data_IF_021163359562
#
_entry.id   IF_021163359562
#
_cell.length_a   1.000
_cell.length_b   1.000
_cell.length_c   1.000
_cell.angle_alpha   90.00
_cell.angle_beta   90.00
_cell.angle_gamma   90.00
#
_symmetry.space_group_name_H-M   'P 1'
#
loop_
_entity.id
_entity.type
_entity.pdbx_description
1 polymer ?
#
# COMPACT_ATOMS: atom_id res chain seq x y z
N UNK A 1 14.34 14.20 13.97
CA UNK A 1 13.85 14.72 14.62
C UNK A 1 14.94 15.30 15.84
N UNK A 2 15.00 16.75 16.29
CA UNK A 2 15.39 17.27 17.14
C UNK A 2 15.05 16.80 19.02
N UNK A 3 15.83 16.19 19.82
CA UNK A 3 15.48 15.71 21.10
C UNK A 3 15.15 17.18 21.99
N UNK A 4 15.77 18.37 21.76
CA UNK A 4 15.67 19.65 22.12
C UNK A 4 14.86 20.34 22.24
N UNK A 5 14.10 20.37 20.55
CA UNK A 5 13.13 20.67 20.26
C UNK A 5 11.28 19.87 20.23
N UNK A 6 11.57 18.54 20.47
CA UNK A 6 11.08 17.72 20.22
C UNK A 6 10.80 16.35 20.64
N UNK A 7 11.30 16.25 21.78
CA UNK A 7 11.14 15.36 22.66
C UNK A 7 10.10 13.91 22.56
N UNK A 8 9.47 14.05 22.58
CA UNK A 8 8.31 13.38 22.01
C UNK A 8 8.25 12.40 20.96
N UNK A 9 8.36 13.29 19.76
CA UNK A 9 8.59 12.59 18.35
C UNK A 9 10.18 12.09 18.32
N UNK A 10 10.83 12.52 18.84
CA UNK A 10 12.22 11.70 18.98
C UNK A 10 12.53 10.47 19.16
N UNK A 11 11.46 10.31 20.34
CA UNK A 11 11.62 8.81 21.31
C UNK A 11 10.42 8.35 20.35
N UNK A 12 9.66 8.75 19.78
CA UNK A 12 8.82 7.80 18.85
C UNK A 12 9.36 7.43 17.51
N UNK A 13 10.14 8.48 17.59
CA UNK A 13 11.53 7.86 15.64
C UNK A 13 12.47 7.26 15.94
N UNK A 14 13.03 7.21 16.93
CA UNK A 14 14.12 6.27 17.47
C UNK A 14 13.78 4.83 18.07
N UNK A 15 12.34 4.99 18.35
CA UNK A 15 11.95 3.46 19.20
C UNK A 15 11.57 2.93 17.75
N UNK A 16 10.58 3.46 17.07
CA UNK A 16 9.36 3.10 15.77
C UNK A 16 9.94 3.20 14.60
N UNK A 17 10.79 4.15 13.64
CA UNK A 17 11.00 4.01 12.75
C UNK A 17 12.66 4.48 12.45
N UNK A 18 13.54 3.54 13.19
CA UNK A 18 14.61 3.10 13.04
C UNK A 18 14.67 1.90 11.82
N UNK A 19 15.07 1.79 10.89
CA UNK A 19 15.15 0.46 9.99
C UNK A 19 16.28 -0.65 11.10
N UNK A 20 15.84 -2.08 10.85
CA UNK A 20 16.65 -2.53 11.89
C UNK A 20 18.16 -2.70 10.99
N UNK A 21 19.43 -3.37 11.74
CA UNK A 21 20.89 -3.34 11.35
C UNK A 21 20.70 -4.41 10.04
N UNK A 22 21.22 -4.08 9.27
CA UNK A 22 21.64 -4.69 7.69
C UNK A 22 22.84 -4.46 7.45
N UNK A 23 23.02 -5.59 6.25
CA UNK A 23 24.35 -5.58 5.81
C UNK A 23 25.72 -6.32 6.21
N UNK A 24 26.11 -5.25 6.60
CA UNK A 24 27.84 -5.87 7.44
C UNK A 24 27.49 -5.94 8.10
N UNK A 25 26.51 -5.03 8.95
CA UNK A 25 26.22 -5.46 10.65
C UNK A 25 25.23 -6.47 11.02
N UNK A 26 24.59 -6.78 9.93
CA UNK A 26 23.71 -7.68 10.27
C UNK A 26 23.31 -8.77 8.95
N UNK A 27 24.42 -9.62 8.59
CA UNK A 27 23.79 -10.30 7.16
C UNK A 27 22.62 -11.38 7.38
N UNK A 28 22.29 -11.56 8.12
CA UNK A 28 21.14 -12.33 8.27
C UNK A 28 19.81 -11.76 8.26
N UNK A 29 19.67 -10.54 8.13
CA UNK A 29 18.04 -9.44 8.45
C UNK A 29 17.29 -9.68 7.00
N UNK A 30 16.39 -10.36 7.58
CA UNK A 30 15.11 -10.39 6.15
C UNK A 30 15.22 -9.31 5.11
N UNK A 31 15.96 -8.21 5.30
CA UNK A 31 16.08 -7.16 4.06
C UNK A 31 17.31 -7.64 3.26
N UNK A 32 18.29 -8.56 3.72
CA UNK A 32 19.70 -9.14 2.93
C UNK A 32 18.77 -10.25 1.72
N UNK A 33 18.60 -10.16 0.52
CA UNK A 33 19.00 -11.06 -0.51
C UNK A 33 20.04 -11.32 -1.53
N UNK A 34 20.38 -12.28 -1.69
CA UNK A 34 21.76 -12.61 -2.35
C UNK A 34 22.88 -11.54 -2.29
N UNK A 35 23.30 -11.30 -0.67
CA UNK A 35 24.25 -10.28 -0.30
C UNK A 35 23.75 -8.85 -0.71
N UNK A 36 22.75 -8.68 -1.75
CA UNK A 36 22.36 -7.23 -1.35
C UNK A 36 21.04 -7.23 -0.46
N UNK A 37 20.90 -5.62 -0.26
CA UNK A 37 20.20 -4.75 0.64
C UNK A 37 18.83 -4.51 -0.34
N UNK A 38 17.90 -4.96 -0.23
CA UNK A 38 16.63 -5.32 -0.78
C UNK A 38 15.92 -4.01 -0.46
N UNK A 39 15.88 -3.27 0.49
CA UNK A 39 15.37 -1.87 1.44
C UNK A 39 15.99 -0.62 0.66
N UNK A 40 17.74 -1.32 0.26
CA UNK A 40 18.07 -0.24 0.33
C UNK A 40 18.85 0.95 0.70
N UNK A 41 18.91 0.33 2.52
CA UNK A 41 19.74 1.25 3.49
C UNK A 41 20.97 0.49 3.93
N UNK A 42 21.51 1.37 4.51
CA UNK A 42 21.05 3.03 4.83
C UNK A 42 21.67 3.48 3.72
N UNK A 43 20.47 4.64 3.24
CA UNK A 43 20.10 5.50 2.78
C UNK A 43 20.73 6.43 2.23
N UNK A 44 21.84 6.90 1.52
CA UNK A 44 22.23 8.33 0.94
C UNK A 44 21.99 9.38 1.85
N UNK A 45 22.32 10.52 1.94
CA UNK A 45 22.24 12.29 2.07
C UNK A 45 22.01 12.19 0.40
N UNK A 46 21.24 13.13 0.77
CA UNK A 46 20.23 14.29 -0.43
C UNK A 46 19.92 15.15 0.31
N UNK A 47 20.42 16.62 -0.27
CA UNK A 47 19.60 17.74 -0.26
C UNK A 47 18.04 17.94 -0.50
N UNK A 48 17.50 17.52 -1.32
CA UNK A 48 16.15 17.35 -1.98
C UNK A 48 15.73 16.13 -2.17
N UNK A 49 14.43 16.24 -2.03
CA UNK A 49 13.13 15.19 -2.17
C UNK A 49 12.82 15.26 -4.10
N UNK A 50 13.93 14.20 -4.23
CA UNK A 50 13.80 13.62 -5.92
C UNK A 50 13.41 12.51 -6.18
N UNK A 51 12.65 12.70 -7.13
CA UNK A 51 12.16 11.05 -8.12
C UNK A 51 13.14 9.69 -8.72
N UNK A 52 13.55 9.06 -8.07
CA UNK A 52 14.76 8.43 -8.44
C UNK A 52 14.87 7.86 -9.53
N UNK A 53 15.54 7.44 -10.57
CA UNK A 53 15.54 6.60 -12.38
C UNK A 53 14.58 5.47 -11.86
N UNK A 54 14.24 4.53 -10.69
CA UNK A 54 13.23 3.47 -11.04
C UNK A 54 12.00 3.94 -10.56
N UNK A 55 11.36 5.07 -10.00
CA UNK A 55 10.28 6.07 -10.33
C UNK A 55 9.77 5.89 -8.50
N UNK A 56 10.85 5.73 -7.74
CA UNK A 56 10.70 5.78 -6.25
C UNK A 56 11.29 7.20 -5.78
N UNK A 57 10.32 7.81 -4.69
CA UNK A 57 11.02 8.94 -4.02
C UNK A 57 12.32 8.91 -3.63
N UNK A 58 13.31 9.73 -3.57
CA UNK A 58 14.46 9.27 -2.85
C UNK A 58 14.44 10.71 -2.03
N UNK A 59 14.00 10.74 -0.58
CA UNK A 59 13.77 11.30 0.43
C UNK A 59 15.07 12.46 0.58
N UNK A 60 15.13 13.60 0.79
CA UNK A 60 15.94 14.71 1.93
C UNK A 60 16.57 14.09 2.93
N UNK A 61 17.35 13.84 3.28
CA UNK A 61 18.26 13.50 4.39
C UNK A 61 19.73 14.48 4.52
N UNK A 62 19.42 15.13 5.25
CA UNK A 62 20.83 16.13 5.22
C UNK A 62 21.35 16.08 6.70
N UNK A 63 22.41 16.17 6.76
CA UNK A 63 23.83 15.69 8.27
C UNK A 63 23.93 17.42 8.12
N UNK A 64 23.58 18.30 7.79
CA UNK A 64 23.77 19.44 7.98
C UNK A 64 23.03 20.38 9.05
N UNK A 65 21.22 19.57 8.48
CA UNK A 65 19.85 20.16 8.70
C UNK A 65 19.73 19.53 10.29
N UNK A 66 20.74 19.38 10.95
CA UNK A 66 20.55 18.74 12.24
C UNK A 66 21.10 16.92 12.11
N UNK A 67 21.61 16.30 11.71
CA UNK A 67 21.82 14.83 11.47
C UNK A 67 22.51 14.20 12.37
N UNK A 68 22.13 14.66 13.72
CA UNK A 68 22.42 14.08 15.07
C UNK A 68 22.28 12.52 15.00
N UNK A 69 23.84 11.64 15.44
CA UNK A 69 23.66 10.14 15.92
C UNK A 69 22.86 10.53 17.19
N UNK A 70 21.85 8.69 17.35
CA UNK A 70 21.08 8.90 18.18
C UNK A 70 21.62 7.19 18.87
N UNK A 71 21.79 7.34 20.07
CA UNK A 71 22.12 5.50 20.48
C UNK A 71 20.46 5.05 20.44
N UNK A 72 20.90 3.84 20.37
CA UNK A 72 19.84 2.80 20.30
C UNK A 72 20.24 1.37 20.61
N UNK A 73 19.53 0.71 21.61
CA UNK A 73 19.41 -0.27 21.79
C UNK A 73 19.04 -1.50 21.15
N UNK A 74 19.83 -2.47 20.54
CA UNK A 74 18.82 -2.95 19.46
C UNK A 74 20.27 -4.54 19.38
N UNK A 75 19.25 -5.64 19.53
CA UNK A 75 20.22 -6.87 19.54
C UNK A 75 21.05 -6.83 20.80
N UNK A 76 20.78 -6.12 21.77
CA UNK A 76 21.58 -6.28 23.29
C UNK A 76 23.06 -5.50 23.12
N UNK A 77 22.90 -4.63 22.07
CA UNK A 77 24.21 -3.64 21.99
C UNK A 77 23.47 -2.17 21.42
N UNK A 78 24.51 -1.35 22.15
CA UNK A 78 24.04 0.20 21.81
C UNK A 78 24.81 0.40 20.50
N UNK A 79 24.27 1.05 19.23
CA UNK A 79 24.50 1.45 17.86
C UNK A 79 24.38 3.20 18.00
N UNK A 80 25.38 3.42 17.14
CA UNK A 80 25.24 4.80 16.69
C UNK A 80 24.26 4.64 15.36
N UNK A 81 23.01 5.02 15.57
CA UNK A 81 22.56 5.21 14.25
C UNK A 81 22.61 6.84 14.17
N UNK A 82 22.41 7.17 12.66
CA UNK A 82 21.97 8.51 11.87
C UNK A 82 20.80 8.50 11.20
N UNK A 83 20.53 10.03 10.44
CA UNK A 83 19.48 10.25 9.76
C UNK A 83 19.53 9.16 8.21
N UNK A 84 20.79 8.14 8.28
CA UNK A 84 20.49 7.36 6.86
C UNK A 84 19.22 6.01 7.30
N UNK A 85 19.35 5.70 8.38
CA UNK A 85 18.48 4.46 8.79
C UNK A 85 17.22 5.19 8.98
N UNK A 86 16.99 6.17 9.20
CA UNK A 86 15.51 6.54 9.59
C UNK A 86 14.45 6.31 8.22
N UNK A 87 13.34 5.50 8.58
CA UNK A 87 12.03 5.35 7.54
C UNK A 87 11.49 6.70 7.58
N UNK A 88 11.02 7.25 6.50
CA UNK A 88 10.41 8.17 5.74
C UNK A 88 8.91 8.14 7.01
N UNK A 89 8.95 9.47 7.29
CA UNK A 89 7.11 9.60 8.30
C UNK A 89 6.58 10.69 8.34
N UNK A 90 5.55 10.97 8.85
CA UNK A 90 4.90 12.20 9.31
C UNK A 90 4.82 11.86 10.77
N UNK A 91 5.42 13.13 11.35
CA UNK A 91 5.46 13.98 12.80
C UNK A 91 3.88 13.85 13.28
N UNK A 92 2.78 14.54 12.57
CA UNK A 92 1.55 14.27 12.81
C UNK A 92 0.51 12.84 13.23
N UNK A 93 1.26 11.86 12.27
CA UNK A 93 0.87 10.76 12.48
C UNK A 93 1.23 9.81 13.19
N UNK A 94 2.68 9.80 13.62
CA UNK A 94 3.80 9.23 14.41
C UNK A 94 3.26 10.07 15.76
N UNK A 95 3.25 11.28 16.07
CA UNK A 95 2.68 11.43 17.37
C UNK A 95 1.02 10.79 17.48
N UNK A 96 0.23 11.25 16.97
CA UNK A 96 -1.19 10.25 16.79
C UNK A 96 -1.33 9.08 17.15
N UNK A 97 -0.50 8.29 16.33
CA UNK A 97 -0.62 7.01 16.69
C UNK A 97 0.22 6.09 17.69
N UNK A 98 1.35 6.88 17.48
CA UNK A 98 2.84 5.98 18.71
C UNK A 98 3.43 4.57 18.08
N UNK A 99 2.77 4.29 16.57
CA UNK A 99 3.37 3.32 15.78
C UNK A 99 4.39 3.43 14.69
N UNK A 100 5.04 2.21 13.98
CA UNK A 100 5.58 2.43 13.10
C UNK A 100 4.86 2.67 11.73
N UNK A 101 5.61 3.87 11.06
CA UNK A 101 4.01 4.10 10.06
C UNK A 101 5.07 4.16 8.78
N UNK A 102 5.03 3.53 7.86
CA UNK A 102 5.13 4.15 6.87
C UNK A 102 4.94 5.24 5.71
N UNK A 103 5.53 6.14 5.41
CA UNK A 103 4.91 7.62 4.63
C UNK A 103 5.87 7.64 3.27
N UNK A 104 4.75 6.93 2.42
CA UNK A 104 5.59 7.47 1.05
C UNK A 104 4.74 8.22 0.34
N UNK A 105 5.50 8.88 -0.83
CA UNK A 105 5.34 9.69 -1.85
C UNK A 105 5.31 9.25 -3.16
N UNK A 106 4.01 8.89 -4.04
CA UNK A 106 3.90 7.99 -5.14
C UNK A 106 3.30 8.51 -6.21
N UNK A 107 4.72 9.10 -7.18
CA UNK A 107 4.37 9.64 -8.12
C UNK A 107 4.75 9.25 -9.28
N UNK A 108 4.90 7.98 -9.42
CA UNK A 108 5.10 7.18 -10.61
C UNK A 108 3.79 6.07 -10.97
N UNK A 109 3.76 5.75 -11.88
CA UNK A 109 3.43 4.61 -12.39
C UNK A 109 3.51 3.13 -11.65
N UNK A 110 4.46 3.23 -11.57
CA UNK A 110 5.36 1.57 -10.69
C UNK A 110 4.84 1.94 -9.11
N UNK A 111 4.93 3.49 -8.43
CA UNK A 111 4.41 3.74 -7.37
C UNK A 111 2.85 3.21 -7.04
N UNK A 112 2.49 3.96 -7.77
CA UNK A 112 0.99 3.70 -7.61
C UNK A 112 0.45 2.07 -8.24
N UNK A 113 1.00 1.39 -8.98
CA UNK A 113 0.55 -0.26 -9.15
C UNK A 113 1.04 -1.06 -8.13
N UNK A 114 2.08 -0.69 -7.39
CA UNK A 114 2.57 -1.15 -6.49
C UNK A 114 1.32 -1.13 -5.21
N UNK A 115 1.17 -0.02 -4.81
CA UNK A 115 0.04 0.69 -3.81
C UNK A 115 -1.46 -0.20 -4.34
N UNK A 116 -1.78 0.04 -5.66
CA UNK A 116 -2.87 -0.79 -5.82
C UNK A 116 -2.89 -2.48 -5.77
N UNK A 117 -1.43 -3.24 -5.53
CA UNK A 117 -1.08 -4.11 -5.44
C UNK A 117 -1.69 -4.38 -4.13
N UNK A 118 -1.01 -3.42 -3.23
CA UNK A 118 -1.26 -4.29 -1.56
C UNK A 118 -2.61 -3.71 -1.30
N UNK A 119 -3.51 -2.76 -1.75
CA UNK A 119 -4.93 -2.62 -1.55
C UNK A 119 -5.41 -3.77 -2.11
N UNK A 120 -5.13 -4.00 -3.23
CA UNK A 120 -5.67 -5.16 -3.55
C UNK A 120 -5.25 -6.62 -3.59
N UNK A 121 -4.53 -6.86 -3.01
CA UNK A 121 -3.71 -7.80 -2.12
C UNK A 121 -4.75 -8.64 -1.09
N UNK A 122 -5.90 -9.30 -1.52
CA UNK A 122 -7.00 -10.34 -0.90
C UNK A 122 -6.37 -10.63 0.52
N UNK A 123 -7.12 -10.57 1.30
CA UNK A 123 -6.55 -11.12 2.52
C UNK A 123 -6.20 -12.55 2.76
N UNK A 124 -5.65 -13.00 3.76
CA UNK A 124 -4.98 -14.04 3.74
C UNK A 124 -5.80 -15.23 3.96
N UNK A 125 -5.85 -16.34 3.20
CA UNK A 125 -6.62 -17.58 3.43
C UNK A 125 -5.93 -18.41 4.68
N UNK A 126 -6.83 -19.13 5.54
CA UNK A 126 -5.90 -19.54 6.32
C UNK A 126 -7.03 -21.26 5.87
N UNK A 127 -6.39 -22.28 5.65
CA UNK A 127 -7.28 -23.59 5.72
C UNK A 127 -6.94 -24.52 7.13
N UNK A 128 -7.86 -24.64 7.97
CA UNK A 128 -7.85 -25.34 8.91
C UNK A 128 -8.86 -26.94 8.83
N UNK A 129 -8.16 -27.71 9.56
CA UNK A 129 -8.70 -29.05 10.05
C UNK A 129 -9.86 -29.12 11.26
N UNK A 130 -11.17 -29.40 10.91
CA UNK A 130 -12.12 -29.91 11.86
C UNK A 130 -12.07 -31.38 12.49
N UNK A 131 -11.39 -31.90 13.02
CA UNK A 131 -11.49 -33.00 13.62
C UNK A 131 -12.97 -32.73 14.42
N UNK A 132 -13.46 -34.37 14.21
CA UNK A 132 -14.24 -34.86 15.28
C UNK A 132 -14.11 -34.87 16.38
N UNK A 133 -14.76 -35.19 18.01
CA UNK A 133 -14.55 -35.79 18.82
C UNK A 133 -14.79 -37.14 18.50
N UNK A 134 -13.41 -38.09 19.45
CA UNK A 134 -13.72 -39.43 19.66
C UNK A 134 -14.49 -39.79 20.19
N UNK A 135 -15.89 -39.91 19.74
CA UNK A 135 -16.84 -41.11 20.37
C UNK A 135 -17.09 -42.38 20.20
N UNK A 136 -16.02 -42.65 21.47
CA UNK A 136 -16.24 -44.58 21.87
C UNK A 136 -15.46 -45.42 20.81
N UNK A 137 -14.02 -45.63 21.28
CA UNK A 137 -13.13 -46.48 20.89
C UNK A 137 -12.99 -47.40 19.52
N UNK A 138 -14.44 -47.88 19.09
CA UNK A 138 -14.55 -48.71 18.66
C UNK A 138 -15.41 -48.81 17.22
N UNK A 139 -15.85 -47.31 16.85
CA UNK A 139 -16.40 -46.97 15.43
C UNK A 139 -15.19 -46.83 14.27
N UNK A 140 -15.57 -47.41 13.39
CA UNK A 140 -14.64 -47.11 12.29
C UNK A 140 -14.79 -45.70 11.81
N UNK A 141 -13.68 -45.15 11.83
CA UNK A 141 -13.69 -43.11 11.67
C UNK A 141 -14.05 -43.38 9.88
N UNK A 142 -15.06 -43.00 9.36
CA UNK A 142 -15.00 -42.27 8.03
C UNK A 142 -14.54 -41.15 7.71
N UNK A 143 -13.08 -41.35 7.38
CA UNK A 143 -12.19 -40.10 6.83
C UNK A 143 -12.91 -39.44 5.89
N UNK A 144 -13.26 -38.36 5.77
CA UNK A 144 -13.68 -37.92 4.53
C UNK A 144 -12.66 -36.43 4.37
N UNK A 145 -11.79 -36.61 3.74
CA UNK A 145 -10.36 -35.89 3.69
C UNK A 145 -11.20 -34.87 3.13
N UNK A 146 -11.87 -34.68 2.59
CA UNK A 146 -13.02 -33.37 2.37
C UNK A 146 -13.40 -32.06 2.32
N UNK A 147 -14.23 -33.26 3.60
CA UNK A 147 -15.17 -32.27 4.56
C UNK A 147 -14.19 -31.76 5.51
N UNK A 148 -13.49 -32.30 5.69
CA UNK A 148 -12.24 -31.97 6.99
C UNK A 148 -11.84 -30.57 6.90
N UNK A 149 -11.49 -29.83 5.50
CA UNK A 149 -10.89 -28.82 5.90
C UNK A 149 -11.64 -27.76 5.30
N UNK A 150 -11.40 -27.12 6.05
CA UNK A 150 -12.28 -25.71 5.68
C UNK A 150 -11.77 -24.08 5.45
N UNK A 151 -11.38 -23.49 4.20
CA UNK A 151 -10.92 -22.59 4.15
C UNK A 151 -11.68 -21.35 4.43
N UNK A 152 -10.69 -20.36 5.58
CA UNK A 152 -11.58 -19.31 5.87
C UNK A 152 -10.37 -18.30 5.60
N UNK A 153 -11.30 -17.41 4.79
CA UNK A 153 -10.60 -15.27 4.86
C UNK A 153 -10.62 -15.10 6.05
N UNK A 154 -9.00 -14.82 6.35
CA UNK A 154 -8.79 -14.16 7.56
C UNK A 154 -9.18 -12.52 7.60
N UNK A 155 -9.76 -11.83 8.53
CA UNK A 155 -10.22 -10.84 8.43
C UNK A 155 -9.30 -9.94 9.52
N UNK A 156 -8.50 -8.88 9.09
CA UNK A 156 -7.72 -8.40 10.62
C UNK A 156 -8.88 -7.41 11.16
N UNK A 157 -8.21 -7.07 12.64
CA UNK A 157 -9.17 -6.28 13.30
C UNK A 157 -9.47 -5.17 12.75
N UNK A 158 -8.66 -4.30 12.04
CA UNK A 158 -8.79 -2.93 11.45
C UNK A 158 -9.69 -3.37 9.91
N UNK A 159 -9.74 -4.58 9.26
CA UNK A 159 -10.35 -4.57 7.86
C UNK A 159 -11.97 -5.04 8.92
N UNK A 160 -12.23 -5.53 9.78
CA UNK A 160 -13.03 -6.03 10.56
C UNK A 160 -14.21 -4.10 10.92
N UNK A 161 -13.37 -3.59 12.00
CA UNK A 161 -14.30 -2.32 12.18
C UNK A 161 -14.14 -0.99 10.83
N UNK A 162 -13.30 -1.17 10.27
CA UNK A 162 -13.64 -0.74 8.57
C UNK A 162 -14.87 -1.48 8.24
N UNK A 163 -15.26 -2.44 8.05
CA UNK A 163 -16.35 -2.80 7.37
C UNK A 163 -17.87 -2.84 8.02
N UNK A 164 -17.33 -2.77 9.00
CA UNK A 164 -18.50 -2.14 10.65
C UNK A 164 -19.00 -1.05 10.24
N UNK A 165 -18.36 0.06 10.33
CA UNK A 165 -18.18 1.28 10.34
C UNK A 165 -18.46 1.90 8.74
N UNK A 166 -18.46 1.08 8.03
CA UNK A 166 -18.37 1.16 6.56
C UNK A 166 -17.65 2.78 6.20
N UNK A 167 -16.44 3.25 6.83
CA UNK A 167 -16.05 4.32 6.53
C UNK A 167 -16.00 4.61 4.91
N UNK A 168 -15.64 5.36 4.12
CA UNK A 168 -14.89 6.01 2.98
C UNK A 168 -13.36 5.35 3.13
N UNK A 169 -12.90 4.40 2.39
CA UNK A 169 -11.48 4.27 2.39
C UNK A 169 -10.40 4.86 0.87
N UNK A 170 -11.20 5.41 0.00
CA UNK A 170 -10.52 6.02 -1.00
C UNK A 170 -11.74 7.10 -1.67
N UNK A 171 -11.29 8.22 -1.37
CA UNK A 171 -11.32 9.24 -2.47
C UNK A 171 -10.77 9.49 -3.52
N UNK A 172 -11.68 9.73 -4.64
CA UNK A 172 -11.24 10.04 -5.86
C UNK A 172 -11.86 11.61 -7.18
N UNK A 173 -11.13 12.07 -7.07
CA UNK A 173 -11.84 13.49 -7.58
C UNK A 173 -10.66 13.81 -8.71
N UNK A 174 -11.14 13.83 -9.75
CA UNK A 174 -12.47 12.62 -10.41
C UNK A 174 -12.36 11.51 -9.65
N UNK A 175 -13.92 10.87 -9.59
CA UNK A 175 -13.92 9.51 -9.94
C UNK A 175 -13.57 8.59 -11.26
N UNK A 176 -12.40 7.76 -11.12
CA UNK A 176 -12.02 6.70 -11.49
C UNK A 176 -12.93 5.52 -11.97
N UNK A 177 -13.30 5.86 -12.72
CA UNK A 177 -14.46 4.44 -13.43
C UNK A 177 -13.94 3.71 -14.76
N UNK A 178 -14.03 2.49 -14.68
CA UNK A 178 -14.03 1.39 -15.79
C UNK A 178 -14.58 1.87 -17.09
N UNK A 179 -13.66 2.50 -17.78
CA UNK A 179 -14.83 2.45 -19.02
C UNK A 179 -14.92 1.17 -19.64
N UNK A 180 -16.28 0.89 -19.77
CA UNK A 180 -16.83 -0.07 -20.69
C UNK A 180 -16.61 -0.10 -22.28
N UNK A 181 -15.24 -0.39 -22.56
CA UNK A 181 -14.69 -0.92 -24.07
C UNK A 181 -15.63 -2.05 -24.24
N UNK A 182 -16.65 -1.43 -24.92
CA UNK A 182 -17.51 -2.66 -25.32
C UNK A 182 -17.08 -3.00 -25.89
N UNK A 183 -16.19 -3.97 -26.48
CA UNK A 183 -15.78 -4.91 -27.50
C UNK A 183 -15.81 -6.02 -27.14
N UNK A 184 -16.37 -6.72 -25.85
CA UNK A 184 -15.93 -7.90 -25.33
C UNK A 184 -17.19 -8.46 -24.72
N UNK A 185 -18.62 -7.74 -24.90
CA UNK A 185 -19.75 -8.53 -24.33
C UNK A 185 -20.91 -7.73 -25.64
N UNK A 186 -20.67 -8.71 -26.41
CA UNK A 186 -21.74 -8.30 -27.60
C UNK A 186 -22.78 -7.31 -27.26
N UNK A 187 -23.12 -6.26 -27.05
CA UNK A 187 -24.15 -5.26 -27.06
C UNK A 187 -24.28 -5.29 -28.75
N UNK A 188 -24.86 -6.08 -28.81
CA UNK A 188 -25.56 -6.23 -30.52
C UNK A 188 -26.56 -5.07 -30.69
N UNK A 189 -26.00 -3.56 -30.54
CA UNK A 189 -27.02 -2.51 -31.34
C UNK A 189 -27.92 -3.48 -32.57
N UNK A 190 -28.96 -3.79 -32.63
CA UNK A 190 -29.60 -4.04 -33.59
C UNK A 190 -30.04 -3.13 -34.42
N UNK A 191 -29.35 -2.80 -35.33
CA UNK A 191 -29.82 -1.18 -36.10
C UNK A 191 -30.75 -1.81 -37.45
N UNK A 192 -31.74 -1.16 -37.15
CA UNK A 192 -32.58 -1.74 -38.00
C UNK A 192 -32.71 -0.49 -39.07
N UNK A 193 -33.12 -0.81 -40.16
CA UNK A 193 -33.04 0.36 -41.13
C UNK A 193 -33.88 1.30 -40.98
N UNK A 194 -34.83 0.95 -40.01
CA UNK A 194 -35.97 2.08 -39.80
C UNK A 194 -35.61 3.05 -39.12
N UNK A 195 -34.12 2.45 -38.11
CA UNK A 195 -34.15 3.47 -36.88
C UNK A 195 -32.29 4.06 -36.91
N UNK A 196 -31.88 3.47 -37.75
CA UNK A 196 -30.39 4.15 -38.23
C UNK A 196 -30.24 5.57 -38.20
N UNK A 197 -30.72 6.01 -39.26
CA UNK A 197 -30.45 7.49 -39.31
C UNK A 197 -30.69 7.73 -38.12
N UNK A 198 -31.73 7.88 -37.65
CA UNK A 198 -32.34 8.43 -36.40
C UNK A 198 -31.25 8.07 -35.26
N UNK A 199 -30.92 7.22 -35.22
CA UNK A 199 -29.38 6.63 -34.23
C UNK A 199 -28.09 6.94 -34.70
N UNK A 200 -27.98 7.38 -36.09
CA UNK A 200 -26.54 8.18 -36.11
C UNK A 200 -26.65 9.74 -36.12
N UNK A 201 -27.98 10.02 -36.10
CA UNK A 201 -27.86 11.58 -35.97
C UNK A 201 -27.97 11.87 -34.13
N UNK A 202 -28.37 11.02 -33.08
CA UNK A 202 -28.42 11.45 -32.16
C UNK A 202 -27.96 10.00 -31.47
N UNK A 203 -26.81 10.10 -31.35
CA UNK A 203 -26.10 8.67 -30.98
C UNK A 203 -26.45 8.97 -28.88
N UNK A 204 -26.47 8.34 -28.94
CA UNK A 204 -26.61 8.16 -26.98
C UNK A 204 -25.69 8.28 -26.26
N UNK A 205 -25.86 9.18 -25.24
CA UNK A 205 -24.45 9.21 -24.53
C UNK A 205 -23.57 7.98 -23.56
N UNK A 206 -22.72 7.46 -24.26
CA UNK A 206 -21.51 6.39 -23.74
C UNK A 206 -20.79 6.50 -22.62
N UNK A 207 -20.08 6.23 -21.94
CA UNK A 207 -19.44 6.46 -20.86
C UNK A 207 -18.16 7.19 -21.43
N UNK A 208 -17.69 6.51 -22.66
CA UNK A 208 -16.63 7.40 -23.34
C UNK A 208 -16.95 8.88 -24.05
N UNK A 209 -18.26 8.75 -24.69
CA UNK A 209 -18.70 10.07 -25.34
C UNK A 209 -18.63 11.47 -23.76
N UNK A 210 -19.16 11.03 -22.92
CA UNK A 210 -19.06 11.72 -21.79
C UNK A 210 -17.69 12.00 -20.74
N UNK A 211 -16.76 11.19 -20.97
CA UNK A 211 -15.30 11.67 -20.55
C UNK A 211 -14.72 12.77 -21.82
N UNK A 212 -14.68 12.19 -23.24
CA UNK A 212 -14.18 13.46 -24.08
C UNK A 212 -15.10 14.85 -23.72
N UNK A 213 -16.73 14.57 -23.53
CA UNK A 213 -16.99 16.25 -23.14
C UNK A 213 -16.30 16.35 -21.47
N UNK A 214 -16.00 15.60 -20.89
CA UNK A 214 -15.32 16.14 -20.02
C UNK A 214 -14.30 16.82 -19.84
N UNK A 215 -13.39 16.25 -20.68
CA UNK A 215 -11.96 16.77 -21.31
C UNK A 215 -11.96 17.87 -21.69
N UNK A 216 -13.44 17.91 -22.61
CA UNK A 216 -13.05 19.24 -23.17
C UNK A 216 -13.52 20.48 -22.41
N UNK A 217 -14.32 20.37 -21.61
CA UNK A 217 -14.66 20.97 -19.84
C UNK A 217 -13.40 21.48 -19.06
N UNK A 218 -12.65 20.55 -18.67
CA UNK A 218 -11.19 20.33 -17.63
C UNK A 218 -10.37 20.32 -18.59
N UNK A 219 -9.05 20.54 -19.03
CA UNK A 219 -7.95 19.97 -19.55
C UNK A 219 -6.99 19.23 -18.52
N UNK A 220 -7.26 19.95 -17.00
CA UNK A 220 -6.38 19.06 -15.98
C UNK A 220 -6.77 17.17 -15.75
N UNK A 221 -8.38 17.09 -16.31
CA UNK A 221 -8.74 15.43 -16.36
C UNK A 221 -7.56 14.67 -16.99
N UNK A 222 -7.27 15.43 -18.64
CA UNK A 222 -6.51 14.71 -19.18
C UNK A 222 -4.90 13.98 -18.48
N UNK A 223 -5.12 15.27 -17.51
CA UNK A 223 -3.57 14.42 -16.82
C UNK A 223 -3.70 13.64 -15.70
N UNK A 224 -3.66 12.86 -15.45
CA UNK A 224 -3.47 11.71 -14.82
C UNK A 224 -2.10 11.34 -13.90
N UNK A 225 -1.56 11.94 -12.67
CA UNK A 225 -0.37 11.72 -12.52
C UNK A 225 -0.02 12.10 -10.85
N UNK A 226 -0.69 12.65 -9.93
CA UNK A 226 -0.23 12.76 -8.36
C UNK A 226 -1.59 12.21 -7.59
N UNK A 227 -0.91 11.03 -7.07
CA UNK A 227 -1.52 11.22 -5.93
C UNK A 227 -0.99 10.44 -4.47
N UNK A 228 -1.30 11.48 -3.56
CA UNK A 228 -0.90 10.76 -2.11
C UNK A 228 -1.67 9.73 -1.21
N UNK A 229 -0.72 8.52 -0.98
CA UNK A 229 -1.67 7.12 -0.76
C UNK A 229 -1.08 6.91 1.09
N UNK A 230 -1.45 7.35 1.60
CA UNK A 230 -1.16 6.79 2.79
C UNK A 230 -0.96 5.65 2.81
N UNK A 231 -0.45 4.60 3.01
CA UNK A 231 -0.52 2.84 3.72
C UNK A 231 -0.05 3.02 4.70
N UNK A 232 -1.02 2.63 6.11
CA UNK A 232 -0.61 2.48 7.36
C UNK A 232 -0.71 0.66 7.31
N UNK A 233 0.60 0.07 7.16
CA UNK A 233 0.81 -0.86 8.23
C UNK A 233 1.57 -0.91 9.78
N UNK A 234 0.81 -1.08 10.72
CA UNK A 234 0.88 -1.20 11.83
C UNK A 234 1.35 -2.60 12.09
N UNK A 235 2.64 -2.48 11.95
CA UNK A 235 3.63 -4.25 12.55
C UNK A 235 3.44 -4.28 14.25
#
# INVERSE_FOLDING_TARGET
PDADVDKDLYEIVTKNMIHGLCGTLNPKSPCMMDGKYSKRYPRAFIFNTVTGSDGYPLYRRSAEDGGKLATINMSNSDIEVDNHWVVPHSPLLLKTYKAHINVEYCNSVKSITYICKYVNKGSHMAVFGVQPERSDGNAALHIDEIKWYQAGRYISSNEAVWRILSFPIHERSPAVVHLASTSRKWTTRIFHTANVQQTALNPPATTLTAFFTLCQKDPSTAIFGSAFILHMECE
#
